data_IF_440332878907
#
_entry.id   IF_440332878907
#
_cell.length_a   1.000
_cell.length_b   1.000
_cell.length_c   1.000
_cell.angle_alpha   90.00
_cell.angle_beta   90.00
_cell.angle_gamma   90.00
#
_symmetry.space_group_name_H-M   'P 1'
#
loop_
_entity.id
_entity.type
_entity.pdbx_description
1 polymer ?
#
# COMPACT_ATOMS: atom_id res chain seq x y z
N UNK A 1 90.85 35.93 -35.46
CA UNK A 1 91.03 35.80 -36.95
C UNK A 1 88.97 36.27 -36.96
N UNK A 2 88.91 37.35 -37.44
CA UNK A 2 87.50 37.44 -38.24
C UNK A 2 87.31 36.81 -39.52
N UNK A 3 85.88 36.85 -39.31
CA UNK A 3 85.47 36.09 -40.81
C UNK A 3 84.11 37.14 -40.89
N UNK A 4 83.61 37.66 -41.34
CA UNK A 4 82.68 38.80 -41.77
C UNK A 4 82.04 37.90 -43.06
N UNK A 5 80.56 38.47 -42.60
CA UNK A 5 79.79 37.77 -43.07
C UNK A 5 78.94 38.56 -44.39
N UNK A 6 78.27 38.31 -45.55
CA UNK A 6 77.80 39.15 -46.25
C UNK A 6 76.56 39.01 -46.09
N UNK A 7 75.76 39.95 -46.45
CA UNK A 7 74.33 39.97 -46.20
C UNK A 7 73.75 40.44 -47.94
N UNK A 8 72.93 39.26 -48.11
CA UNK A 8 72.00 38.99 -49.46
C UNK A 8 70.27 39.07 -49.11
N UNK A 9 70.06 39.65 -49.61
CA UNK A 9 67.89 40.27 -49.29
C UNK A 9 67.48 38.83 -50.02
N UNK A 10 66.85 38.02 -49.52
CA UNK A 10 66.00 37.48 -50.22
C UNK A 10 64.68 37.43 -49.35
N UNK A 11 63.58 38.06 -50.06
CA UNK A 11 62.61 38.03 -49.72
C UNK A 11 61.59 36.54 -49.64
N UNK A 12 60.81 36.28 -48.72
CA UNK A 12 60.22 34.76 -49.06
C UNK A 12 58.74 34.76 -50.22
N UNK A 13 58.22 34.07 -50.52
CA UNK A 13 57.06 34.38 -51.23
C UNK A 13 56.04 34.00 -50.23
N UNK A 14 54.86 34.83 -50.80
CA UNK A 14 53.49 34.74 -49.78
C UNK A 14 53.02 33.36 -50.34
N UNK A 15 52.71 33.38 -48.73
CA UNK A 15 52.09 32.04 -48.77
C UNK A 15 51.08 31.96 -48.24
N UNK A 16 49.54 31.92 -49.16
CA UNK A 16 48.53 31.66 -49.36
C UNK A 16 48.55 30.92 -48.37
N UNK A 17 48.14 31.74 -46.27
CA UNK A 17 47.75 30.61 -45.55
C UNK A 17 46.19 30.65 -46.00
N UNK A 18 45.83 29.44 -46.05
CA UNK A 18 44.28 29.18 -46.07
C UNK A 18 43.43 28.91 -44.62
N UNK A 19 42.51 29.56 -44.61
CA UNK A 19 41.41 29.76 -43.75
C UNK A 19 40.83 28.56 -43.18
N UNK A 20 41.50 27.27 -42.99
CA UNK A 20 41.20 26.12 -42.53
C UNK A 20 41.16 26.07 -41.20
N UNK A 21 41.34 27.12 -40.00
CA UNK A 21 41.99 27.39 -38.50
C UNK A 21 40.63 28.30 -38.25
N UNK A 22 39.91 29.24 -39.18
CA UNK A 22 39.00 29.95 -38.10
C UNK A 22 37.72 29.00 -38.11
N UNK A 23 37.33 28.22 -39.17
CA UNK A 23 36.06 27.11 -39.13
C UNK A 23 36.31 26.31 -37.78
N UNK A 24 37.13 26.15 -37.23
CA UNK A 24 36.81 25.42 -35.99
C UNK A 24 36.41 25.94 -34.51
N UNK A 25 36.66 27.01 -34.21
CA UNK A 25 36.42 27.88 -33.01
C UNK A 25 35.26 28.56 -33.21
N UNK A 26 34.17 27.95 -34.51
CA UNK A 26 32.95 28.89 -34.38
C UNK A 26 31.94 27.90 -33.80
N UNK A 27 32.35 26.49 -33.49
CA UNK A 27 31.24 25.65 -33.67
C UNK A 27 31.03 24.94 -32.28
N UNK A 28 31.83 25.73 -31.14
CA UNK A 28 31.89 25.56 -29.99
C UNK A 28 31.31 26.82 -28.98
N UNK A 29 30.58 27.42 -29.21
CA UNK A 29 29.78 27.68 -28.20
C UNK A 29 28.60 26.15 -27.93
N UNK A 30 29.37 25.84 -26.92
CA UNK A 30 28.22 25.30 -26.25
C UNK A 30 27.19 25.87 -25.34
N UNK A 31 25.44 25.69 -25.95
CA UNK A 31 25.26 26.00 -25.26
C UNK A 31 24.73 26.04 -24.21
N UNK A 32 25.16 27.05 -23.44
CA UNK A 32 24.89 26.24 -21.39
C UNK A 32 23.67 26.71 -21.40
N UNK A 33 22.33 26.89 -22.06
CA UNK A 33 20.79 26.81 -21.95
C UNK A 33 20.74 25.77 -22.39
N UNK A 34 20.98 24.99 -22.97
CA UNK A 34 20.29 23.44 -23.93
C UNK A 34 21.32 22.54 -22.47
N UNK A 35 22.23 22.84 -21.98
CA UNK A 35 22.90 21.85 -21.19
C UNK A 35 22.53 22.08 -19.44
N UNK A 36 22.10 23.14 -19.34
CA UNK A 36 20.96 23.16 -18.13
C UNK A 36 19.93 23.08 -18.44
N UNK A 37 19.36 23.02 -19.12
CA UNK A 37 17.39 22.53 -19.64
C UNK A 37 18.10 21.25 -19.27
N UNK A 38 18.66 20.27 -20.06
CA UNK A 38 19.47 18.87 -20.27
C UNK A 38 19.50 18.00 -18.24
N UNK A 39 20.07 19.05 -17.79
CA UNK A 39 20.68 18.77 -16.36
C UNK A 39 19.16 19.12 -15.43
N UNK A 40 18.29 20.19 -15.82
CA UNK A 40 16.91 19.99 -15.29
C UNK A 40 16.03 18.77 -14.95
N UNK A 41 16.18 18.54 -16.86
CA UNK A 41 15.06 17.89 -16.82
C UNK A 41 15.45 16.36 -15.96
N UNK A 42 17.33 16.00 -15.96
CA UNK A 42 17.72 14.95 -15.61
C UNK A 42 17.48 15.12 -13.84
N UNK A 43 17.72 16.18 -13.67
CA UNK A 43 17.44 16.39 -12.13
C UNK A 43 15.83 16.09 -11.59
N UNK A 44 14.99 16.62 -12.75
CA UNK A 44 13.51 16.26 -12.36
C UNK A 44 13.41 14.76 -12.84
N UNK A 45 13.81 14.25 -13.46
CA UNK A 45 13.70 12.73 -13.88
C UNK A 45 14.39 11.78 -12.93
N UNK A 46 15.23 12.05 -12.10
CA UNK A 46 15.47 11.76 -10.74
C UNK A 46 14.99 12.40 -9.24
N UNK A 47 14.86 12.96 -9.62
CA UNK A 47 13.31 13.68 -8.56
C UNK A 47 12.70 12.70 -7.70
N UNK A 48 13.38 11.59 -6.81
CA UNK A 48 12.72 10.10 -6.21
C UNK A 48 10.84 11.14 -6.56
N UNK A 49 10.04 10.42 -7.32
CA UNK A 49 8.65 10.71 -7.03
C UNK A 49 8.10 9.78 -5.38
N UNK A 50 7.96 10.73 -4.26
CA UNK A 50 8.28 10.49 -3.55
C UNK A 50 6.78 9.31 -3.33
N UNK A 51 7.50 7.83 -3.52
CA UNK A 51 5.87 6.94 -3.40
C UNK A 51 5.38 7.13 -2.03
N UNK A 52 4.04 7.03 -2.24
CA UNK A 52 3.37 7.05 -1.08
C UNK A 52 3.99 6.42 0.39
N UNK A 53 4.30 7.07 1.49
CA UNK A 53 5.14 5.99 2.31
C UNK A 53 4.22 4.47 3.09
N UNK A 54 4.59 3.85 3.48
CA UNK A 54 4.48 2.91 3.76
C UNK A 54 4.05 2.76 5.13
N UNK A 55 3.45 3.84 5.99
CA UNK A 55 3.10 4.63 7.18
C UNK A 55 2.40 5.99 7.53
N UNK A 56 1.38 5.57 8.12
CA UNK A 56 0.67 6.10 9.06
C UNK A 56 1.05 7.18 10.09
N UNK A 57 1.45 7.73 10.23
CA UNK A 57 2.06 8.95 12.07
C UNK A 57 0.94 9.27 12.55
N UNK A 58 1.50 9.35 13.81
CA UNK A 58 0.58 10.39 14.16
C UNK A 58 0.42 11.52 14.11
N UNK A 59 0.89 12.47 13.59
CA UNK A 59 1.38 13.78 13.09
C UNK A 59 0.66 14.21 11.77
N UNK A 60 0.45 12.85 11.06
CA UNK A 60 -0.61 13.20 9.70
C UNK A 60 -1.74 12.22 9.62
N UNK A 61 -2.90 12.43 9.72
CA UNK A 61 -3.83 11.61 9.83
C UNK A 61 -3.97 11.54 8.34
N UNK A 62 -4.78 10.06 8.05
CA UNK A 62 -5.27 9.94 6.86
C UNK A 62 -6.09 10.22 6.22
N UNK A 63 -6.47 11.25 4.91
CA UNK A 63 -7.79 11.55 4.75
C UNK A 63 -8.37 10.90 3.66
N UNK A 64 -9.65 11.48 2.75
CA UNK A 64 -9.99 10.67 1.35
C UNK A 64 -9.32 11.33 0.55
N UNK A 65 -8.74 10.31 -0.79
CA UNK A 65 -7.99 10.73 -1.67
C UNK A 65 -6.23 10.80 -1.30
N UNK A 66 -5.95 10.38 -0.02
CA UNK A 66 -4.64 9.73 0.63
C UNK A 66 -4.66 7.97 0.76
N UNK A 67 -3.61 7.60 0.21
CA UNK A 67 -3.25 6.23 0.12
C UNK A 67 -1.77 5.86 0.96
N UNK A 68 -1.85 5.16 1.32
CA UNK A 68 -0.41 4.47 1.81
C UNK A 68 -0.11 3.21 0.87
N UNK A 69 0.99 3.24 0.80
CA UNK A 69 1.11 1.97 -0.29
C UNK A 69 2.40 0.56 0.42
N UNK A 70 2.03 -0.41 0.44
CA UNK A 70 3.34 -1.01 1.00
C UNK A 70 5.05 -0.96 0.34
N UNK A 71 6.10 -1.22 0.55
CA UNK A 71 6.94 -1.28 0.55
C UNK A 71 7.15 -2.46 -0.64
N UNK A 72 7.56 -2.13 -2.04
CA UNK A 72 7.21 -3.29 -2.66
C UNK A 72 5.98 -2.76 -3.57
N UNK A 73 5.11 -2.01 -3.59
CA UNK A 73 3.78 -1.46 -4.46
C UNK A 73 2.63 -2.45 -4.43
N UNK A 74 2.86 -3.27 -3.74
CA UNK A 74 1.64 -4.34 -3.55
C UNK A 74 0.55 -4.39 -3.57
N UNK A 75 0.55 -3.85 -2.29
CA UNK A 75 -0.82 -4.03 -1.00
C UNK A 75 -0.62 -1.71 -0.98
N UNK A 76 -2.26 -1.56 -0.89
CA UNK A 76 -2.34 -0.38 -0.98
C UNK A 76 -3.46 -0.05 0.51
N UNK A 77 -3.56 0.72 1.15
CA UNK A 77 -4.65 1.00 2.11
C UNK A 77 -4.95 2.39 2.21
N UNK A 78 -6.21 2.35 2.61
CA UNK A 78 -7.06 4.07 2.74
C UNK A 78 -8.41 4.35 2.73
N UNK A 79 -9.00 5.23 2.55
CA UNK A 79 -10.50 4.68 2.05
C UNK A 79 -11.03 4.42 0.94
N UNK A 80 -11.50 3.39 1.14
CA UNK A 80 -12.53 3.35 -0.24
C UNK A 80 -14.07 3.10 -0.49
N UNK A 81 -14.61 3.82 -1.39
CA UNK A 81 -16.10 4.06 -1.68
C UNK A 81 -17.05 2.99 -1.68
N UNK A 82 -18.02 2.76 -1.31
CA UNK A 82 -18.77 1.65 -1.68
C UNK A 82 -19.23 1.59 -2.77
N UNK A 83 -19.56 0.52 -3.66
CA UNK A 83 -20.16 1.46 -5.56
C UNK A 83 -21.66 1.17 -5.31
N UNK A 84 -21.84 2.20 -5.75
CA UNK A 84 -23.27 2.25 -5.57
C UNK A 84 -24.56 2.88 -4.87
N UNK A 85 -23.65 3.61 -3.41
CA UNK A 85 -24.75 4.55 -2.97
C UNK A 85 -24.55 5.61 -3.20
N UNK A 86 -25.41 6.51 -2.73
CA UNK A 86 -25.32 7.92 -2.71
C UNK A 86 -26.35 8.15 -1.50
N UNK A 87 -25.95 8.83 -0.49
CA UNK A 87 -23.95 9.67 -0.22
C UNK A 87 -23.36 8.04 -0.20
N UNK A 88 -22.10 8.01 -1.01
CA UNK A 88 -21.12 6.92 -0.45
C UNK A 88 -20.89 6.62 0.75
N UNK A 89 -21.22 5.09 0.81
CA UNK A 89 -20.35 5.05 2.50
C UNK A 89 -19.20 4.55 1.89
N UNK A 90 -17.94 5.12 3.20
CA UNK A 90 -16.81 4.75 3.17
C UNK A 90 -16.08 3.81 4.20
N UNK A 91 -14.98 2.99 4.07
CA UNK A 91 -14.61 2.45 4.34
C UNK A 91 -12.94 2.35 4.79
N UNK A 92 -12.31 1.62 5.68
CA UNK A 92 -11.09 1.80 5.23
C UNK A 92 -10.83 0.20 4.85
N UNK A 93 -9.86 0.23 4.30
CA UNK A 93 -9.47 -1.19 3.41
C UNK A 93 -8.73 -1.22 2.83
N UNK A 94 -7.72 -2.54 3.07
CA UNK A 94 -6.46 -2.64 2.28
C UNK A 94 -6.69 -3.50 0.95
N UNK A 95 -6.29 -3.15 0.03
CA UNK A 95 -6.43 -3.93 -1.86
C UNK A 95 -5.23 -3.89 -2.12
N UNK A 96 -5.02 -4.88 -3.19
CA UNK A 96 -3.82 -5.15 -4.06
C UNK A 96 -3.72 -3.74 -4.80
N UNK A 97 -2.65 -3.06 -4.79
CA UNK A 97 -2.47 -1.80 -5.65
C UNK A 97 -1.75 -2.47 -6.83
N UNK A 98 -2.06 -1.55 -7.90
CA UNK A 98 -1.81 -1.80 -9.45
C UNK A 98 -1.97 -3.11 -10.04
N UNK A 99 -3.45 -3.58 -9.80
CA UNK A 99 -3.82 -4.60 -10.56
C UNK A 99 -5.66 -3.69 -11.00
N UNK A 100 -5.43 -3.89 -12.51
CA UNK A 100 -7.40 -3.44 -13.12
C UNK A 100 -8.11 -3.35 -12.75
N UNK A 101 -8.35 -4.52 -11.63
CA UNK A 101 -9.94 -4.88 -11.17
C UNK A 101 -9.40 -4.68 -9.65
N UNK A 102 -10.20 -3.76 -8.87
CA UNK A 102 -10.35 -3.53 -7.31
C UNK A 102 -10.56 -4.68 -6.49
N UNK A 103 -9.19 -5.41 -6.04
CA UNK A 103 -9.54 -6.43 -5.19
C UNK A 103 -8.97 -6.09 -3.85
N UNK A 104 -10.50 -5.74 -2.46
CA UNK A 104 -9.63 -5.83 -1.55
C UNK A 104 -10.36 -7.00 -0.89
N UNK A 105 -9.40 -6.88 0.65
CA UNK A 105 -8.62 -7.93 1.23
C UNK A 105 -9.03 -8.05 2.34
N UNK A 106 -9.17 -6.44 3.51
CA UNK A 106 -9.60 -6.72 4.37
C UNK A 106 -10.21 -5.03 4.67
N UNK A 107 -11.16 -4.98 5.53
CA UNK A 107 -12.37 -3.99 5.62
C UNK A 107 -12.31 -3.81 7.22
N UNK A 108 -11.67 -2.63 7.89
CA UNK A 108 -11.99 -2.35 9.19
C UNK A 108 -12.91 -2.30 9.39
N UNK A 109 -13.92 -1.36 9.29
CA UNK A 109 -15.29 -0.51 9.20
C UNK A 109 -16.30 -1.34 8.37
N UNK A 110 -16.12 -2.48 8.61
CA UNK A 110 -17.31 -3.45 7.94
C UNK A 110 -18.87 -3.20 8.71
N UNK A 111 -18.87 -3.08 9.46
CA UNK A 111 -20.52 -2.97 10.31
C UNK A 111 -20.90 -1.82 10.27
N UNK A 112 -19.67 -1.03 10.48
CA UNK A 112 -20.40 0.78 10.73
C UNK A 112 -19.25 1.49 9.59
N UNK A 113 -20.09 1.48 8.44
CA UNK A 113 -19.53 2.59 7.26
C UNK A 113 -19.45 4.10 7.65
N UNK A 114 -18.47 4.93 7.36
CA UNK A 114 -18.66 6.22 7.33
C UNK A 114 -19.53 6.87 6.15
N UNK A 115 -20.56 7.88 6.38
CA UNK A 115 -20.89 8.40 5.47
C UNK A 115 -19.92 9.43 4.79
N UNK A 116 -19.70 9.62 3.10
CA UNK A 116 -19.30 11.06 3.04
C UNK A 116 -20.34 12.19 2.78
N UNK A 117 -20.10 13.11 3.57
CA UNK A 117 -21.07 14.21 3.29
C UNK A 117 -19.80 15.40 3.39
N UNK A 118 -20.73 16.32 2.72
CA UNK A 118 -20.44 17.67 2.07
C UNK A 118 -19.36 18.90 3.38
N UNK A 119 -20.28 18.22 4.81
CA UNK A 119 -19.79 19.52 5.75
C UNK A 119 -18.29 18.87 5.83
N UNK A 120 -17.92 17.90 6.18
CA UNK A 120 -16.83 17.36 6.60
C UNK A 120 -16.05 16.08 6.12
N UNK A 121 -14.40 15.91 5.67
CA UNK A 121 -14.32 14.62 5.50
C UNK A 121 -13.64 13.43 6.87
N UNK A 122 -13.98 12.25 6.88
CA UNK A 122 -13.74 11.53 7.87
C UNK A 122 -12.49 10.78 7.80
N UNK A 123 -11.66 11.21 9.21
CA UNK A 123 -10.48 10.67 9.13
C UNK A 123 -9.77 9.65 9.80
N UNK A 124 -8.85 9.29 9.73
CA UNK A 124 -7.98 7.71 9.91
C UNK A 124 -7.03 8.62 10.68
N UNK A 125 -7.00 8.57 12.09
CA UNK A 125 -5.66 8.86 13.14
C UNK A 125 -5.01 7.67 13.50
N UNK A 126 -4.00 7.61 13.96
CA UNK A 126 -3.13 7.37 14.99
C UNK A 126 -2.82 8.12 16.37
N UNK A 127 -3.47 7.51 17.63
CA UNK A 127 -3.35 8.38 18.59
C UNK A 127 -2.05 8.12 19.49
N UNK A 128 -1.90 8.66 20.31
CA UNK A 128 -0.52 8.62 21.37
C UNK A 128 -0.58 7.67 21.95
N UNK A 129 -2.03 6.95 22.12
CA UNK A 129 -1.58 5.70 22.90
C UNK A 129 -1.97 4.28 22.20
N UNK A 130 -1.34 4.24 20.68
CA UNK A 130 -1.22 3.30 19.98
C UNK A 130 -2.50 2.90 19.07
N UNK A 131 -3.35 3.82 19.04
CA UNK A 131 -4.27 2.94 18.69
C UNK A 131 -4.77 3.73 16.82
N UNK A 132 -5.95 2.87 15.98
CA UNK A 132 -6.05 3.74 14.83
C UNK A 132 -7.34 3.88 15.46
N UNK A 133 -8.21 5.28 15.20
CA UNK A 133 -9.54 5.62 15.47
C UNK A 133 -9.76 6.76 13.95
N UNK A 134 -10.95 5.82 13.71
CA UNK A 134 -11.59 6.10 12.39
C UNK A 134 -12.37 6.84 13.31
N UNK A 135 -12.55 8.19 12.67
CA UNK A 135 -13.76 9.48 13.50
C UNK A 135 -14.87 9.64 11.73
N UNK A 136 -15.95 10.30 12.14
CA UNK A 136 -16.59 10.84 11.36
C UNK A 136 -15.99 12.40 10.84
N UNK A 137 -16.57 12.71 10.22
CA UNK A 137 -16.33 14.33 9.56
C UNK A 137 -16.23 15.31 10.25
N UNK A 138 -16.86 15.41 11.61
CA UNK A 138 -16.98 16.25 12.26
C UNK A 138 -15.64 15.79 13.77
N UNK A 139 -15.17 15.00 13.76
CA UNK A 139 -14.63 14.60 14.56
C UNK A 139 -15.41 13.57 16.33
N UNK A 140 -17.00 13.99 15.88
CA UNK A 140 -17.35 13.84 16.89
C UNK A 140 -17.54 12.53 17.50
N UNK A 141 -17.83 11.88 16.55
CA UNK A 141 -17.80 10.03 16.56
C UNK A 141 -17.00 8.99 15.93
N UNK A 142 -16.01 8.36 17.14
CA UNK A 142 -15.45 7.52 16.83
C UNK A 142 -16.34 6.29 16.22
N UNK A 143 -15.68 5.92 14.55
CA UNK A 143 -16.77 5.22 14.46
C UNK A 143 -16.27 3.35 14.44
N UNK A 144 -14.89 3.47 14.04
CA UNK A 144 -13.96 2.41 14.44
C UNK A 144 -13.05 2.29 14.99
N UNK A 145 -12.35 1.61 16.15
CA UNK A 145 -10.71 1.81 16.71
C UNK A 145 -10.43 0.41 16.76
N UNK A 146 -8.69 0.31 16.76
CA UNK A 146 -8.07 -0.87 16.66
C UNK A 146 -8.61 -1.44 18.50
N UNK A 147 -8.98 -0.54 19.32
CA UNK A 147 -8.93 -0.74 20.76
C UNK A 147 -8.29 -1.82 21.68
N UNK A 148 -6.45 -0.99 21.21
CA UNK A 148 -5.48 -1.52 21.94
C UNK A 148 -5.52 -1.30 23.79
N UNK A 149 -5.45 -1.86 24.38
CA UNK A 149 -5.57 -1.63 25.94
C UNK A 149 -4.39 -0.48 26.19
N UNK A 150 -4.68 0.45 27.21
CA UNK A 150 -3.49 1.81 27.03
C UNK A 150 -2.73 0.72 28.18
N UNK A 151 -2.64 -0.07 28.82
CA UNK A 151 -1.94 -0.86 29.47
C UNK A 151 -0.64 -0.64 29.04
N UNK A 152 0.46 -0.61 27.71
CA UNK A 152 1.40 -1.13 27.41
C UNK A 152 2.62 0.35 27.36
N UNK A 153 2.86 -0.07 28.05
CA UNK A 153 4.26 1.02 28.10
C UNK A 153 5.02 1.47 27.43
N UNK A 154 4.72 0.77 25.93
CA UNK A 154 5.46 1.24 24.66
C UNK A 154 4.39 1.55 23.34
N UNK A 155 4.56 2.90 23.56
CA UNK A 155 3.28 3.52 22.41
C UNK A 155 4.56 3.36 21.21
N UNK A 156 3.46 3.18 19.84
CA UNK A 156 3.98 3.56 18.68
C UNK A 156 3.63 4.78 17.93
N UNK A 157 4.20 5.92 17.73
CA UNK A 157 3.98 6.70 16.66
C UNK A 157 3.31 6.56 14.97
N UNK A 158 3.86 5.22 15.05
CA UNK A 158 3.69 4.58 13.52
C UNK A 158 2.46 3.62 13.45
N UNK A 159 1.56 3.32 12.00
CA UNK A 159 1.45 2.14 11.88
C UNK A 159 1.93 1.87 10.52
N UNK A 160 2.50 0.64 9.93
CA UNK A 160 2.78 0.03 8.89
C UNK A 160 2.15 -0.25 8.54
N UNK A 161 2.09 -0.67 6.85
CA UNK A 161 1.57 -1.62 6.19
C UNK A 161 2.58 -2.10 5.40
N UNK A 162 2.98 -3.24 5.50
CA UNK A 162 4.21 -4.90 5.54
C UNK A 162 3.86 -4.98 4.00
N UNK A 163 4.87 -5.30 3.27
CA UNK A 163 4.65 -6.33 1.51
C UNK A 163 4.01 -7.31 1.92
N UNK A 164 3.73 -7.77 3.07
CA UNK A 164 2.63 -8.80 3.12
C UNK A 164 1.24 -8.58 3.19
N UNK A 165 0.85 -7.53 2.80
CA UNK A 165 -0.77 -6.48 2.96
C UNK A 165 -0.91 -6.83 4.76
N UNK A 166 -0.44 -7.17 5.49
CA UNK A 166 -0.54 -6.82 7.25
C UNK A 166 -0.30 -5.85 7.20
N UNK A 167 -1.09 -4.48 7.82
CA UNK A 167 -0.85 -3.40 8.49
C UNK A 167 -0.67 -3.50 10.20
N UNK A 168 0.42 -3.09 10.27
CA UNK A 168 0.30 -3.65 11.67
C UNK A 168 0.90 -1.93 12.67
N UNK A 169 0.79 -2.24 14.11
CA UNK A 169 1.07 -1.24 14.83
C UNK A 169 2.14 -1.58 15.48
N UNK A 170 3.66 -1.52 15.46
CA UNK A 170 4.73 -2.00 16.13
C UNK A 170 4.78 -1.08 17.81
N UNK A 171 5.76 -2.09 18.33
CA UNK A 171 5.75 -1.44 19.76
C UNK A 171 7.62 -0.86 19.58
N UNK A 172 7.69 -0.19 20.42
CA UNK A 172 8.81 0.29 20.76
C UNK A 172 10.03 -0.53 21.28
N UNK A 173 9.59 -1.61 21.39
CA UNK A 173 10.50 -2.73 22.06
C UNK A 173 10.74 -3.80 20.62
N UNK A 174 9.86 -3.37 19.40
CA UNK A 174 10.22 -4.21 18.33
C UNK A 174 8.75 -5.51 18.58
N UNK A 175 8.32 -5.56 19.46
CA UNK A 175 6.94 -6.56 19.38
C UNK A 175 5.66 -5.82 18.54
N UNK A 176 4.87 -6.10 18.14
CA UNK A 176 3.39 -6.34 17.40
C UNK A 176 2.45 -5.68 18.45
N UNK A 177 1.78 -5.01 18.64
CA UNK A 177 0.89 -4.20 19.12
C UNK A 177 -0.17 -4.63 18.96
N UNK A 178 -0.21 -4.69 17.65
CA UNK A 178 -1.49 -4.74 17.18
C UNK A 178 -1.47 -5.19 14.97
N UNK A 179 -2.06 -6.14 14.53
CA UNK A 179 -2.12 -6.44 13.59
C UNK A 179 -3.11 -6.60 12.43
N UNK A 180 -3.56 -6.23 11.45
CA UNK A 180 -4.92 -6.73 10.64
C UNK A 180 -4.84 -8.52 10.43
N UNK A 181 -3.80 -8.79 10.21
CA UNK A 181 -3.59 -10.38 10.30
C UNK A 181 -4.26 -11.40 11.36
N UNK A 182 -4.83 -10.50 12.41
CA UNK A 182 -5.43 -10.99 13.70
C UNK A 182 -6.56 -10.56 13.54
N UNK A 183 -7.42 -10.28 12.51
CA UNK A 183 -8.73 -9.79 12.92
C UNK A 183 -9.17 -10.16 11.55
N UNK A 184 -9.14 -11.36 10.83
CA UNK A 184 -9.51 -11.37 9.11
C UNK A 184 -11.08 -10.94 8.66
N UNK A 185 -11.00 -10.81 7.76
CA UNK A 185 -12.59 -10.25 7.29
C UNK A 185 -12.98 -11.24 6.42
N UNK A 186 -13.07 -11.30 5.34
CA UNK A 186 -13.60 -12.53 3.82
C UNK A 186 -12.20 -12.98 3.53
N UNK A 187 -11.13 -12.95 3.65
CA UNK A 187 -9.73 -13.03 2.61
C UNK A 187 -9.12 -13.54 3.49
N UNK A 188 -8.21 -14.61 3.20
CA UNK A 188 -7.43 -15.50 3.44
C UNK A 188 -5.80 -14.99 2.98
N UNK A 189 -4.65 -14.55 3.79
CA UNK A 189 -3.43 -14.05 2.73
C UNK A 189 -2.50 -15.16 3.43
N UNK A 190 -1.21 -14.96 2.83
CA UNK A 190 -0.36 -15.64 3.41
C UNK A 190 -0.07 -15.42 4.31
N UNK A 191 0.98 -15.80 5.60
CA UNK A 191 1.34 -15.36 6.25
C UNK A 191 0.28 -15.41 7.39
N UNK A 192 -1.14 -15.30 7.16
CA UNK A 192 -2.13 -14.80 8.08
C UNK A 192 -2.48 -16.31 8.74
N UNK A 193 -3.00 -16.34 10.51
CA UNK A 193 -2.55 -16.99 10.80
C UNK A 193 -4.43 -17.64 11.46
N UNK A 194 -5.22 -18.11 11.03
CA UNK A 194 -6.23 -18.63 11.99
C UNK A 194 -6.70 -18.79 13.24
N UNK A 195 -6.46 -18.36 14.19
CA UNK A 195 -6.80 -18.62 15.66
C UNK A 195 -7.84 -19.04 16.02
N UNK A 196 -7.99 -20.38 16.39
CA UNK A 196 -9.36 -21.20 17.20
C UNK A 196 -9.10 -21.56 18.01
N UNK A 197 -10.14 -21.17 19.38
CA UNK A 197 -10.14 -21.93 20.25
C UNK A 197 -10.35 -23.64 20.56
N UNK A 198 -9.67 -24.53 20.77
CA UNK A 198 -10.03 -25.65 21.07
C UNK A 198 -11.49 -26.22 21.89
N UNK A 199 -12.35 -26.36 21.72
CA UNK A 199 -13.36 -26.65 22.45
C UNK A 199 -14.33 -25.71 21.58
N UNK A 200 -14.48 -24.89 21.84
CA UNK A 200 -15.35 -23.70 21.12
C UNK A 200 -15.78 -23.53 19.97
N UNK A 201 -14.65 -23.57 18.60
CA UNK A 201 -14.41 -23.15 18.11
C UNK A 201 -14.09 -21.67 18.04
N UNK A 202 -14.10 -20.99 18.73
CA UNK A 202 -14.46 -19.18 18.84
C UNK A 202 -12.68 -19.22 18.31
N UNK A 203 -13.03 -17.97 17.72
CA UNK A 203 -11.81 -17.12 16.66
C UNK A 203 -12.20 -17.03 15.53
N UNK A 204 -10.81 -17.24 14.37
CA UNK A 204 -10.66 -16.88 13.41
C UNK A 204 -12.40 -16.93 12.67
N UNK A 205 -13.08 -16.83 11.46
CA UNK A 205 -13.80 -17.38 10.75
C UNK A 205 -13.99 -15.53 9.68
N UNK A 206 -13.84 -16.32 8.55
CA UNK A 206 -14.09 -15.50 7.28
C UNK A 206 -15.49 -15.05 7.29
N UNK A 207 -15.95 -14.11 6.76
CA UNK A 207 -17.18 -13.48 6.42
C UNK A 207 -17.53 -13.00 5.55
N UNK A 208 -18.37 -13.33 4.44
CA UNK A 208 -18.70 -12.83 3.00
C UNK A 208 -18.78 -11.72 2.88
N UNK A 209 -18.69 -10.48 1.83
CA UNK A 209 -19.84 -9.62 1.69
C UNK A 209 -20.83 -9.48 1.41
N UNK A 210 -22.05 -9.11 2.07
CA UNK A 210 -23.23 -8.78 1.72
C UNK A 210 -23.81 -9.00 0.35
N UNK A 211 -22.58 -8.13 -0.41
CA UNK A 211 -23.02 -8.04 -2.00
C UNK A 211 -21.32 -7.37 -2.72
N UNK A 212 -21.76 -7.34 -3.53
CA UNK A 212 -20.46 -7.04 -4.59
C UNK A 212 -19.64 -6.19 -4.35
N UNK A 213 -20.62 -4.93 -4.10
CA UNK A 213 -20.55 -3.40 -3.63
C UNK A 213 -20.30 -3.23 -2.27
N UNK A 214 -21.14 -4.61 -1.58
CA UNK A 214 -21.14 -4.16 -0.10
C UNK A 214 -20.49 -4.95 0.82
N UNK A 215 -19.21 -4.57 1.89
CA UNK A 215 -18.51 -5.11 2.47
C UNK A 215 -18.60 -5.96 3.77
N UNK A 216 -20.66 -5.02 3.73
CA UNK A 216 -21.00 -5.77 5.19
C UNK A 216 -21.07 -7.17 5.26
N UNK A 217 -21.35 -7.54 6.71
CA UNK A 217 -20.77 -9.19 6.80
C UNK A 217 -22.33 -9.55 5.84
N UNK A 218 -21.63 -10.66 5.23
CA UNK A 218 -22.58 -11.58 4.48
C UNK A 218 -23.37 -12.75 5.18
N UNK A 219 -24.35 -13.59 4.88
CA UNK A 219 -24.72 -14.90 5.17
C UNK A 219 -23.27 -16.33 5.26
N UNK A 220 -22.58 -15.82 4.23
CA UNK A 220 -21.55 -17.49 4.04
C UNK A 220 -20.49 -17.04 4.95
N UNK A 221 -20.18 -17.95 5.62
CA UNK A 221 -18.96 -18.02 6.48
C UNK A 221 -18.14 -19.04 6.54
N UNK A 222 -16.62 -18.90 6.62
CA UNK A 222 -15.46 -20.18 6.59
C UNK A 222 -15.06 -20.30 8.23
N UNK A 223 -15.31 -21.06 8.46
CA UNK A 223 -14.71 -21.00 9.99
C UNK A 223 -14.80 -22.55 10.42
N UNK A 224 -14.28 -22.71 11.95
CA UNK A 224 -14.68 -24.55 12.85
C UNK A 224 -16.00 -24.93 13.02
N UNK A 225 -16.03 -26.04 13.24
CA UNK A 225 -16.98 -26.52 13.83
C UNK A 225 -17.14 -27.28 15.08
N UNK A 226 -17.54 -26.35 16.17
CA UNK A 226 -17.22 -26.58 17.65
C UNK A 226 -18.07 -28.29 17.89
N UNK A 227 -18.76 -28.61 16.91
CA UNK A 227 -19.40 -30.07 17.22
C UNK A 227 -18.17 -31.27 16.74
N UNK A 228 -17.14 -30.51 16.28
CA UNK A 228 -16.47 -31.89 15.48
C UNK A 228 -15.13 -31.05 15.67
N UNK A 229 -14.02 -32.12 15.66
CA UNK A 229 -12.78 -31.92 16.10
C UNK A 229 -11.86 -31.14 14.98
N UNK A 230 -11.81 -30.05 14.84
CA UNK A 230 -10.65 -29.07 13.98
C UNK A 230 -11.68 -29.24 12.82
N UNK A 231 -12.38 -29.58 12.21
CA UNK A 231 -12.87 -29.70 10.81
C UNK A 231 -13.53 -27.80 10.55
N UNK A 232 -12.87 -27.65 9.18
CA UNK A 232 -13.33 -26.24 8.73
C UNK A 232 -14.24 -26.86 8.13
N UNK A 233 -15.87 -25.55 8.09
CA UNK A 233 -16.88 -25.49 7.65
C UNK A 233 -17.24 -24.35 6.55
N UNK A 234 -17.78 -24.55 5.38
CA UNK A 234 -18.66 -23.19 4.68
C UNK A 234 -19.89 -23.43 5.40
N UNK A 235 -20.16 -22.16 6.07
CA UNK A 235 -21.56 -22.20 6.38
C UNK A 235 -22.42 -21.28 6.03
N UNK A 236 -23.68 -21.36 5.55
CA UNK A 236 -24.41 -20.03 5.41
C UNK A 236 -25.44 -19.88 6.08
N UNK A 237 -25.45 -18.62 7.07
CA UNK A 237 -26.07 -18.31 8.55
C UNK A 237 -25.24 -19.43 9.73
N UNK A 238 -26.46 -20.20 9.87
CA UNK A 238 -25.84 -21.55 10.70
C UNK A 238 -25.86 -22.92 10.26
N UNK A 239 -26.35 -23.18 8.56
CA UNK A 239 -26.40 -23.89 8.34
C UNK A 239 -25.03 -24.68 7.73
N UNK A 240 -24.35 -25.72 8.09
CA UNK A 240 -23.15 -26.10 7.06
C UNK A 240 -23.85 -26.25 5.98
N UNK A 241 -23.06 -25.51 4.62
CA UNK A 241 -23.35 -26.26 3.25
C UNK A 241 -22.25 -27.28 3.32
N UNK A 242 -20.78 -27.05 3.37
CA UNK A 242 -20.09 -27.82 2.85
C UNK A 242 -19.01 -28.45 3.93
N UNK A 243 -18.91 -29.86 4.28
CA UNK A 243 -17.37 -29.91 5.31
C UNK A 243 -16.09 -29.67 4.22
N UNK A 244 -15.24 -28.99 4.79
CA UNK A 244 -14.22 -29.15 4.07
C UNK A 244 -13.43 -30.10 5.11
N UNK A 245 -12.60 -31.01 4.33
CA UNK A 245 -12.04 -32.32 4.74
C UNK A 245 -10.64 -31.88 5.06
N UNK A 246 -9.54 -32.03 6.47
CA UNK A 246 -8.44 -31.43 6.32
C UNK A 246 -7.62 -32.12 4.87
N UNK A 247 -6.81 -31.31 4.63
CA UNK A 247 -5.88 -31.67 3.65
C UNK A 247 -5.26 -32.80 3.82
N UNK A 248 -5.54 -34.26 3.77
CA UNK A 248 -4.28 -35.23 3.32
C UNK A 248 -3.74 -35.05 2.09
N UNK A 249 -2.47 -34.36 2.60
CA UNK A 249 -1.77 -34.63 1.40
C UNK A 249 -1.82 -35.70 0.17
N UNK A 250 -2.63 -35.46 -1.13
CA UNK A 250 -2.64 -36.91 -1.89
C UNK A 250 -4.23 -37.42 -1.57
N UNK A 251 -5.51 -36.44 -2.02
CA UNK A 251 -5.98 -37.96 -3.03
C UNK A 251 -7.14 -36.08 -3.43
N UNK A 252 -7.22 -36.55 -4.64
CA UNK A 252 -8.15 -35.81 -5.23
C UNK A 252 -9.68 -36.64 -5.31
N UNK A 253 -10.60 -35.99 -4.40
CA UNK A 253 -12.08 -36.48 -4.50
C UNK A 253 -12.52 -35.85 -5.24
N UNK A 254 -13.27 -36.88 -6.58
CA UNK A 254 -13.75 -36.50 -7.51
C UNK A 254 -15.45 -36.11 -7.01
N UNK A 255 -15.87 -34.70 -7.36
CA UNK A 255 -16.77 -34.81 -7.32
C UNK A 255 -18.12 -35.58 -7.72
N UNK A 256 -19.11 -36.50 -7.39
CA UNK A 256 -20.30 -37.23 -7.52
C UNK A 256 -21.45 -36.22 -7.94
N UNK A 257 -21.62 -35.69 -9.25
CA UNK A 257 -23.07 -35.16 -9.08
C UNK A 257 -23.84 -36.17 -9.75
N UNK A 258 -24.58 -36.48 -8.70
CA UNK A 258 -26.13 -36.90 -9.25
C UNK A 258 -26.63 -36.27 -9.32
N UNK A 259 -27.32 -36.32 -10.64
CA UNK A 259 -28.82 -36.35 -10.62
C UNK A 259 -29.88 -36.12 -9.84
#
# INVERSE_FOLDING_TARGET
MLLVWPRSLVRPPESHFVPALQFFWQHRRMDWSALTCSIAVLIILFLPLRAPGDRLVSSKPLSLGTTIVSDGGDFAFGFFPSSGSTPSNLYIDIWYNGISELTVLWVANRETPVRNTTSSAPTLSLTNTSNLVLSDGDGSRVVWTTGVAAASSSYSSEAVLLKTGNLIIPSSNGTTVWQSFDHPTDTFLPGMKMRIRYRTCAGGRLVSWKGSGDPSPGSFSYGCNPATIIQMFLWDGSRPVIPHHPMDGGTRSRMSTNT
#
